data_IF_802675162511
#
_entry.id   IF_802675162511
#
_cell.length_a   1.000
_cell.length_b   1.000
_cell.length_c   1.000
_cell.angle_alpha   90.00
_cell.angle_beta   90.00
_cell.angle_gamma   90.00
#
_symmetry.space_group_name_H-M   'P 1'
#
loop_
_entity.id
_entity.type
_entity.pdbx_description
1 polymer ?
#
# COMPACT_ATOMS: atom_id res chain seq x y z
N UNK A 1 -4.41 2.93 1.44
CA UNK A 1 -4.60 4.19 1.31
C UNK A 1 -4.64 4.97 -0.44
N UNK A 2 -5.79 5.50 -0.76
CA UNK A 2 -5.44 6.25 -2.03
C UNK A 2 -3.81 7.01 -2.69
N UNK A 3 -3.88 7.28 -3.99
CA UNK A 3 -3.03 8.13 -4.07
C UNK A 3 -2.56 9.22 -3.45
N UNK A 4 -1.72 9.35 -3.06
CA UNK A 4 -1.29 11.04 -2.49
C UNK A 4 -1.57 11.07 -0.93
N UNK A 5 -1.78 9.51 -0.13
CA UNK A 5 -2.22 9.44 1.34
C UNK A 5 -0.61 8.96 2.03
N UNK A 6 0.39 9.29 1.29
CA UNK A 6 1.71 9.55 2.32
C UNK A 6 2.05 7.90 2.60
N UNK A 7 1.42 6.78 1.94
CA UNK A 7 1.67 5.27 2.81
C UNK A 7 3.31 4.80 1.92
N UNK A 8 3.70 5.29 0.70
CA UNK A 8 4.96 5.06 0.08
C UNK A 8 6.41 5.51 1.13
N UNK A 9 5.91 7.15 1.61
CA UNK A 9 6.77 7.60 2.61
C UNK A 9 6.97 6.97 4.16
N UNK A 10 5.73 6.48 4.72
CA UNK A 10 4.99 6.41 6.04
C UNK A 10 6.11 4.17 5.61
N UNK A 11 5.71 3.95 4.66
CA UNK A 11 6.11 2.27 4.29
C UNK A 11 7.74 2.46 4.63
N UNK A 12 8.00 3.33 3.77
CA UNK A 12 9.59 3.35 3.17
C UNK A 12 9.98 3.49 4.75
N UNK A 13 9.71 4.48 5.35
CA UNK A 13 10.48 4.95 6.38
C UNK A 13 10.42 4.14 7.82
N UNK A 14 9.31 3.09 7.69
CA UNK A 14 8.79 1.68 8.49
C UNK A 14 10.27 0.71 8.27
N UNK A 15 10.18 0.47 6.73
CA UNK A 15 10.96 -0.61 6.60
C UNK A 15 12.61 -0.56 6.93
N UNK A 16 12.82 0.72 6.83
CA UNK A 16 14.40 1.24 6.88
C UNK A 16 14.62 0.95 8.74
N UNK A 17 13.87 1.71 9.22
CA UNK A 17 13.67 1.65 11.17
C UNK A 17 13.53 0.00 11.78
N UNK A 18 12.62 -0.71 10.59
CA UNK A 18 12.46 -2.24 10.88
C UNK A 18 13.94 -3.12 10.38
N UNK A 19 14.53 -2.51 9.81
CA UNK A 19 15.94 -2.92 8.67
C UNK A 19 14.70 -4.14 7.61
N UNK A 20 13.71 -3.92 7.36
CA UNK A 20 13.11 -4.94 6.20
C UNK A 20 13.20 -4.21 4.94
N UNK A 21 13.10 -5.13 4.15
CA UNK A 21 12.66 -4.54 2.96
C UNK A 21 11.41 -4.15 2.70
N UNK A 22 11.37 -2.63 1.73
CA UNK A 22 10.36 -1.76 1.12
C UNK A 22 9.96 -2.36 -0.03
N UNK A 23 9.36 -3.07 -0.32
CA UNK A 23 8.35 -3.46 -1.85
C UNK A 23 7.51 -2.93 -2.42
N UNK A 24 7.90 -2.46 -3.37
CA UNK A 24 6.22 -1.13 -3.49
C UNK A 24 6.48 -1.59 -5.20
N UNK A 25 5.11 -2.36 -5.64
CA UNK A 25 4.76 -2.49 -6.94
C UNK A 25 4.82 -1.13 -7.77
N UNK A 26 4.31 -0.12 -7.22
CA UNK A 26 4.53 1.31 -8.31
C UNK A 26 6.34 1.70 -8.17
N UNK A 27 7.24 1.32 -7.05
CA UNK A 27 8.14 1.62 -7.57
C UNK A 27 9.03 0.79 -8.61
N UNK A 28 8.54 -0.50 -8.31
CA UNK A 28 8.94 -1.27 -9.54
C UNK A 28 8.41 -1.31 -10.91
N UNK A 29 7.47 -0.52 -11.06
CA UNK A 29 6.89 -0.77 -12.24
C UNK A 29 7.64 0.60 -12.78
N UNK A 30 7.98 1.51 -11.98
CA UNK A 30 8.46 3.11 -12.65
C UNK A 30 9.78 2.57 -12.80
N UNK A 31 10.81 1.70 -12.39
CA UNK A 31 12.14 1.23 -12.98
C UNK A 31 12.32 0.69 -13.96
N UNK A 32 11.21 0.03 -14.43
CA UNK A 32 10.71 -0.69 -15.99
C UNK A 32 11.52 0.13 -17.30
N UNK A 33 12.13 -0.03 -18.16
CA UNK A 33 12.74 0.56 -18.90
C UNK A 33 11.62 0.63 -20.47
N UNK A 34 10.48 -0.56 -20.57
CA UNK A 34 9.52 -0.78 -21.30
C UNK A 34 9.00 0.17 -21.68
N UNK A 35 8.85 0.41 -22.58
CA UNK A 35 7.87 1.95 -23.27
C UNK A 35 6.48 1.46 -23.11
N UNK A 36 6.04 0.19 -23.02
CA UNK A 36 4.78 -0.15 -23.23
C UNK A 36 4.59 0.05 -21.15
N UNK A 37 5.27 -0.08 -20.64
CA UNK A 37 4.76 0.43 -19.08
C UNK A 37 5.11 1.76 -18.59
N UNK A 38 5.97 2.49 -19.41
CA UNK A 38 6.37 3.66 -19.04
C UNK A 38 4.84 4.64 -19.62
N UNK A 39 4.02 3.51 -20.91
CA UNK A 39 2.96 4.25 -21.93
C UNK A 39 2.22 4.13 -20.51
N UNK A 40 1.55 3.22 -20.21
CA UNK A 40 0.87 3.00 -18.92
C UNK A 40 0.91 3.54 -17.58
N UNK A 41 1.70 3.94 -17.37
CA UNK A 41 2.09 4.58 -16.06
C UNK A 41 1.27 6.13 -15.95
N UNK A 42 1.55 6.97 -17.29
CA UNK A 42 0.87 7.93 -17.63
C UNK A 42 -0.39 7.96 -17.58
N UNK A 43 -1.19 6.89 -17.29
CA UNK A 43 -2.84 6.40 -17.14
C UNK A 43 -3.60 5.97 -15.91
N UNK A 44 -4.32 6.09 -15.86
CA UNK A 44 -5.08 5.19 -14.38
C UNK A 44 -5.25 3.86 -14.58
N UNK A 45 -5.18 3.68 -15.82
CA UNK A 45 -5.27 1.85 -16.14
C UNK A 45 -4.31 1.08 -15.33
N UNK A 46 -5.06 0.19 -14.42
CA UNK A 46 -4.13 -1.02 -13.93
C UNK A 46 -3.01 -1.82 -14.74
N UNK A 47 -2.29 -2.64 -14.16
CA UNK A 47 -1.23 -3.05 -14.63
C UNK A 47 -1.89 -4.72 -14.90
N UNK A 48 -2.27 -5.80 -15.46
CA UNK A 48 -2.24 -6.85 -15.18
C UNK A 48 -1.90 -7.66 -14.20
N UNK A 49 -2.81 -8.25 -13.06
CA UNK A 49 -2.88 -8.78 -11.98
C UNK A 49 -1.84 -9.50 -12.01
N UNK A 50 -1.79 -10.93 -12.87
CA UNK A 50 -0.69 -11.91 -12.46
C UNK A 50 0.63 -11.14 -12.79
N UNK A 51 0.68 -10.29 -13.46
CA UNK A 51 2.20 -9.68 -13.97
C UNK A 51 2.88 -8.79 -12.53
N UNK A 52 1.83 -8.14 -12.23
CA UNK A 52 2.39 -7.77 -11.07
C UNK A 52 2.68 -8.17 -9.85
N UNK A 53 1.51 -9.00 -9.57
CA UNK A 53 1.64 -10.22 -8.43
C UNK A 53 3.03 -10.67 -8.76
N UNK A 54 3.57 -11.10 -9.87
CA UNK A 54 4.53 -11.77 -10.25
C UNK A 54 5.97 -10.89 -9.87
N UNK A 55 5.80 -9.78 -10.13
CA UNK A 55 6.35 -8.57 -10.11
C UNK A 55 7.33 -8.65 -8.26
N UNK A 56 5.73 -8.46 -7.90
CA UNK A 56 6.11 -8.59 -6.08
C UNK A 56 6.76 -9.87 -5.23
N UNK A 57 6.23 -10.63 -6.10
CA UNK A 57 6.41 -11.85 -5.18
C UNK A 57 7.89 -12.11 -6.00
N UNK A 58 8.58 -12.24 -6.43
CA UNK A 58 10.18 -12.25 -7.04
C UNK A 58 10.95 -11.32 -5.90
N UNK A 59 10.53 -10.46 -5.29
CA UNK A 59 11.07 -9.36 -4.31
C UNK A 59 10.71 -10.20 -2.60
N UNK A 60 9.88 -10.93 -2.72
CA UNK A 60 9.48 -11.33 -1.65
C UNK A 60 10.58 -12.22 -1.41
N UNK A 61 11.05 -13.47 -2.07
CA UNK A 61 11.42 -14.70 -2.31
C UNK A 61 13.13 -15.34 -1.08
N UNK A 62 13.68 -13.99 -1.05
CA UNK A 62 14.91 -13.95 0.05
C UNK A 62 14.66 -13.16 1.82
N UNK A 63 13.05 -12.56 2.04
CA UNK A 63 12.84 -12.13 3.03
C UNK A 63 12.18 -13.27 4.15
N UNK A 64 11.96 -13.20 5.17
CA UNK A 64 10.90 -13.23 6.43
C UNK A 64 10.14 -12.52 6.47
N UNK A 65 10.33 -11.16 6.28
CA UNK A 65 9.16 -10.04 6.33
C UNK A 65 9.66 -8.94 6.01
N UNK A 66 8.61 -8.37 5.53
CA UNK A 66 8.75 -7.10 4.18
C UNK A 66 7.44 -6.05 4.58
N UNK A 67 7.83 -4.66 3.94
CA UNK A 67 6.34 -4.10 3.93
C UNK A 67 6.39 -3.63 2.66
N UNK A 68 4.68 -4.16 2.20
CA UNK A 68 4.61 -4.48 0.74
C UNK A 68 3.70 -3.04 0.95
N UNK A 69 4.05 -1.98 -0.62
CA UNK A 69 3.47 -0.41 -0.27
C UNK A 69 2.55 -0.77 -2.23
N UNK A 70 1.33 -0.60 -2.07
CA UNK A 70 0.63 -0.23 -3.43
C UNK A 70 0.12 -1.91 -4.01
N UNK A 71 0.39 -2.48 -3.09
CA UNK A 71 -0.27 -4.10 -3.73
C UNK A 71 -0.97 -4.35 -2.16
N UNK A 72 -2.03 -5.07 -2.69
CA UNK A 72 -2.98 -5.24 -3.66
C UNK A 72 -3.69 -4.38 -4.28
N UNK A 73 -4.02 -4.11 -5.17
CA UNK A 73 -5.03 -2.93 -5.62
C UNK A 73 -6.55 -3.20 -6.28
N UNK A 74 -6.28 -4.68 -6.52
CA UNK A 74 -7.29 -5.25 -6.99
C UNK A 74 -7.88 -6.71 -6.29
N UNK A 75 -9.47 -7.17 -6.52
CA UNK A 75 -9.41 -8.25 -5.88
C UNK A 75 -8.44 -9.75 -6.27
N UNK A 76 -8.59 -9.65 -6.91
CA UNK A 76 -7.56 -10.60 -7.94
C UNK A 76 -6.21 -11.01 -7.58
N UNK A 77 -5.64 -9.65 -6.65
CA UNK A 77 -4.06 -9.39 -6.66
C UNK A 77 -4.33 -10.24 -4.88
N UNK A 78 -5.15 -9.86 -4.24
CA UNK A 78 -5.76 -10.37 -3.11
C UNK A 78 -6.13 -11.85 -2.81
N UNK A 79 -6.65 -11.97 -3.80
CA UNK A 79 -6.97 -13.89 -4.25
C UNK A 79 -5.14 -14.50 -4.08
N UNK A 80 -4.72 -13.62 -5.47
CA UNK A 80 -3.36 -14.46 -5.46
C UNK A 80 -2.68 -14.69 -4.15
N UNK A 81 -2.30 -13.39 -3.09
CA UNK A 81 -1.83 -13.71 -2.16
C UNK A 81 -1.99 -14.73 -1.37
N UNK A 82 -3.12 -14.67 -1.09
CA UNK A 82 -3.52 -16.23 -0.15
C UNK A 82 -3.13 -17.77 -0.96
N UNK A 83 -3.58 -17.57 -2.18
CA UNK A 83 -3.28 -19.04 -2.73
C UNK A 83 -1.69 -19.12 -2.97
N UNK A 84 -1.12 -18.06 -3.15
CA UNK A 84 0.53 -18.54 -2.94
C UNK A 84 1.30 -18.56 -1.19
N UNK A 85 0.02 -18.34 -0.50
CA UNK A 85 0.28 -18.73 1.09
C UNK A 85 1.07 -17.66 1.48
N UNK A 86 1.14 -16.45 1.04
CA UNK A 86 1.77 -15.30 1.82
C UNK A 86 1.24 -15.15 2.57
N UNK A 87 1.76 -15.35 3.81
CA UNK A 87 1.46 -14.65 5.29
C UNK A 87 1.02 -12.66 5.16
N UNK A 88 -0.07 -12.54 5.84
CA UNK A 88 0.35 -10.89 5.99
C UNK A 88 -0.57 -11.10 7.44
N UNK A 89 -0.27 -10.12 8.18
CA UNK A 89 -0.21 -9.51 9.78
C UNK A 89 -1.26 -8.49 9.72
N UNK A 90 -1.11 -7.68 8.99
CA UNK A 90 -1.74 -6.41 9.17
C UNK A 90 -1.89 -5.50 7.63
N UNK A 91 -2.64 -4.96 7.70
CA UNK A 91 -2.96 -4.05 6.37
C UNK A 91 -2.86 -2.48 7.30
N UNK A 92 -1.86 -1.46 6.72
CA UNK A 92 -1.68 -0.52 7.99
C UNK A 92 -2.93 0.77 6.31
N UNK A 93 -3.82 1.54 7.21
CA UNK A 93 -4.42 1.81 5.94
C UNK A 93 -4.70 3.70 6.40
N UNK A 94 -3.91 4.80 5.84
CA UNK A 94 -3.75 6.00 5.87
C UNK A 94 -4.95 6.56 5.09
N UNK A 95 -5.80 7.03 6.19
CA UNK A 95 -7.09 8.18 5.30
C UNK A 95 -6.71 9.56 5.64
N UNK A 96 -6.91 10.28 3.82
CA UNK A 96 -6.70 11.40 4.18
C UNK A 96 -7.68 12.07 2.96
N UNK A 97 -8.59 13.50 3.73
CA UNK A 97 -9.26 14.07 2.74
C UNK A 97 -8.91 13.84 1.45
N UNK A 98 -9.72 14.44 0.40
CA UNK A 98 -9.50 14.26 -0.94
C UNK A 98 -9.03 15.70 -1.42
N UNK A 99 -9.38 16.50 -0.88
CA UNK A 99 -8.71 18.08 -0.83
C UNK A 99 -7.27 18.30 -0.84
N UNK A 100 -6.96 17.19 0.31
CA UNK A 100 -5.52 17.23 0.66
C UNK A 100 -4.57 16.60 -0.23
N UNK A 101 -5.05 15.22 -0.45
CA UNK A 101 -4.68 14.52 -1.47
C UNK A 101 -3.99 15.15 -2.43
N UNK A 102 -5.45 16.00 -3.23
CA UNK A 102 -5.13 16.73 -4.60
C UNK A 102 -4.02 17.75 -4.12
N UNK A 103 -4.09 18.42 -3.19
CA UNK A 103 -2.89 19.33 -2.67
C UNK A 103 -1.88 18.55 -2.74
N UNK A 104 -1.55 17.59 -2.12
CA UNK A 104 -0.01 16.94 -1.85
C UNK A 104 0.36 16.37 -3.77
N UNK A 105 -0.82 15.80 -4.29
CA UNK A 105 -0.06 15.37 -5.46
C UNK A 105 0.08 16.47 -6.19
N UNK A 106 -0.31 17.46 -6.60
CA UNK A 106 -0.36 18.68 -7.46
C UNK A 106 1.28 19.53 -6.95
N UNK A 107 1.88 19.33 -5.75
CA UNK A 107 3.10 19.71 -5.26
C UNK A 107 4.19 18.65 -5.71
N UNK A 108 4.22 16.77 -5.76
CA UNK A 108 4.68 16.25 -6.10
C UNK A 108 5.49 16.10 -7.72
N UNK A 109 4.53 16.80 -8.47
CA UNK A 109 4.26 17.22 -9.94
C UNK A 109 5.18 15.66 -10.81
N UNK A 110 4.58 14.69 -10.50
CA UNK A 110 4.72 13.37 -11.75
C UNK A 110 4.19 13.45 -12.66
N UNK A 111 4.08 12.90 -13.71
CA UNK A 111 3.37 13.01 -14.84
C UNK A 111 1.98 12.65 -14.93
N UNK A 112 1.69 11.75 -13.76
CA UNK A 112 0.11 10.54 -13.70
C UNK A 112 -0.29 12.03 -12.71
N UNK A 113 0.35 12.78 -11.99
CA UNK A 113 -0.05 13.78 -10.81
C UNK A 113 -1.44 14.95 -11.75
N UNK A 114 -1.93 14.58 -12.60
CA UNK A 114 -3.02 15.94 -13.11
C UNK A 114 -4.33 15.27 -12.39
N UNK A 115 -5.05 16.19 -12.56
CA UNK A 115 -6.53 16.31 -11.69
C UNK A 115 -7.27 15.41 -12.00
N UNK A 116 -7.47 15.11 -13.80
CA UNK A 116 -8.58 13.97 -13.96
C UNK A 116 -7.81 12.35 -13.71
N UNK A 117 -6.59 12.24 -13.94
CA UNK A 117 -5.98 10.98 -13.70
C UNK A 117 -5.96 10.87 -12.31
N UNK A 118 -5.37 11.80 -11.26
CA UNK A 118 -6.10 11.88 -10.16
C UNK A 118 -7.29 11.08 -9.52
N UNK A 119 -8.56 12.07 -9.86
CA UNK A 119 -10.05 11.81 -9.39
C UNK A 119 -9.99 9.67 -10.03
N UNK A 120 -10.09 9.69 -11.21
CA UNK A 120 -10.04 8.60 -11.56
C UNK A 120 -9.12 7.14 -10.97
N UNK A 121 -7.97 7.90 -10.30
CA UNK A 121 -7.20 6.72 -9.99
C UNK A 121 -7.97 6.80 -8.04
N UNK A 122 -8.43 7.75 -7.86
CA UNK A 122 -9.10 7.85 -6.31
C UNK A 122 -10.75 7.14 -6.68
N UNK A 123 -11.34 6.74 -7.69
CA UNK A 123 -12.06 6.10 -7.51
C UNK A 123 -12.30 4.98 -7.86
N UNK A 124 -11.04 4.16 -8.30
CA UNK A 124 -10.69 3.08 -8.72
C UNK A 124 -10.42 2.32 -7.44
N UNK A 125 -9.45 3.25 -6.38
CA UNK A 125 -9.14 2.83 -4.95
C UNK A 125 -10.66 2.58 -4.16
N UNK A 126 -11.73 3.80 -4.02
CA UNK A 126 -12.93 3.37 -3.51
C UNK A 126 -13.89 2.76 -3.79
N UNK A 127 -13.62 1.98 -5.14
CA UNK A 127 -13.98 0.81 -5.44
C UNK A 127 -13.91 -0.31 -5.10
N UNK A 128 -12.10 -0.51 -5.18
CA UNK A 128 -12.16 -1.67 -4.85
C UNK A 128 -11.75 -2.09 -3.44
N UNK A 129 -11.56 -0.72 -2.71
CA UNK A 129 -11.23 -0.93 -1.17
C UNK A 129 -11.76 -1.98 -0.62
N UNK A 130 -12.98 -1.37 -0.35
CA UNK A 130 -13.83 -2.56 0.42
C UNK A 130 -14.03 -4.23 0.49
N UNK A 131 -13.55 -4.14 -1.08
CA UNK A 131 -13.90 -5.98 -1.42
C UNK A 131 -12.52 -6.69 -1.08
N UNK A 132 -11.54 -6.29 -1.28
CA UNK A 132 -10.12 -6.06 -0.95
C UNK A 132 -10.09 -6.19 0.93
N UNK A 133 -10.43 -5.47 1.23
CA UNK A 133 -10.17 -5.69 3.16
C UNK A 133 -10.97 -5.94 3.52
N UNK A 134 -12.10 -6.58 3.31
CA UNK A 134 -13.51 -7.60 3.14
C UNK A 134 -12.78 -8.95 3.38
N UNK A 135 -12.24 -9.10 2.08
CA UNK A 135 -11.78 -10.65 1.66
C UNK A 135 -10.12 -10.65 2.53
N UNK A 136 -9.31 -10.07 2.66
CA UNK A 136 -8.63 -9.79 3.40
C UNK A 136 -8.83 -10.32 4.99
N UNK A 137 -9.64 -9.18 5.32
CA UNK A 137 -9.94 -9.47 6.97
C UNK A 137 -10.73 -10.89 7.21
N UNK A 138 -11.53 -11.97 5.89
CA UNK A 138 -12.06 -12.64 6.08
C UNK A 138 -10.93 -13.82 6.14
N UNK A 139 -9.68 -13.80 6.00
CA UNK A 139 -8.86 -14.39 5.84
C UNK A 139 -7.68 -14.03 6.68
N UNK A 140 -7.97 -13.68 8.23
CA UNK A 140 -7.35 -13.56 9.61
C UNK A 140 -6.40 -11.99 9.63
N UNK A 141 -6.06 -11.55 8.39
CA UNK A 141 -5.57 -10.17 8.30
C UNK A 141 -6.55 -9.33 9.23
N UNK A 142 -5.44 -8.20 9.83
CA UNK A 142 -6.22 -7.31 10.68
C UNK A 142 -6.02 -6.08 9.90
N UNK A 143 -7.00 -4.88 10.17
CA UNK A 143 -6.86 -3.64 9.75
C UNK A 143 -6.54 -2.76 10.64
N UNK A 144 -5.21 -2.05 10.34
CA UNK A 144 -5.49 -1.00 11.33
C UNK A 144 -5.56 0.57 10.05
N UNK A 145 -6.45 1.90 10.65
CA UNK A 145 -6.44 2.86 10.50
C UNK A 145 -5.85 3.64 10.82
N UNK A 146 -5.07 4.62 10.26
CA UNK A 146 -4.39 6.27 10.31
C UNK A 146 -4.49 7.20 9.97
N UNK A 147 -5.18 8.18 10.73
CA UNK A 147 -5.03 9.41 9.83
C UNK A 147 -3.48 10.09 9.52
N UNK A 148 -4.10 10.11 8.53
CA UNK A 148 -2.47 10.51 7.31
C UNK A 148 -2.36 11.94 7.26
N UNK A 149 -3.21 12.86 8.13
CA UNK A 149 -3.31 14.51 8.09
C UNK A 149 -2.11 14.89 9.17
N UNK A 150 -1.78 15.81 8.52
CA UNK A 150 0.00 16.57 9.12
C UNK A 150 1.44 16.21 8.69
N UNK A 151 2.11 16.54 8.93
CA UNK A 151 3.79 16.02 8.87
C UNK A 151 3.69 14.93 9.27
N UNK A 152 4.72 14.42 7.97
CA UNK A 152 5.39 12.58 7.54
C UNK A 152 6.22 12.45 8.66
N UNK A 153 6.33 13.48 10.06
CA UNK A 153 6.79 13.01 11.48
C UNK A 153 5.90 12.19 12.46
N UNK A 154 4.63 13.16 12.08
CA UNK A 154 3.31 13.08 12.98
C UNK A 154 2.64 11.76 12.70
N UNK A 155 2.33 11.55 11.29
CA UNK A 155 1.32 10.33 10.79
C UNK A 155 3.01 9.16 10.93
N UNK A 156 3.30 8.84 10.92
CA UNK A 156 4.85 8.12 10.95
C UNK A 156 4.59 7.77 12.45
N UNK A 157 4.39 8.83 13.30
CA UNK A 157 4.58 8.26 15.22
C UNK A 157 3.42 7.90 14.96
N UNK A 158 1.96 8.12 15.01
CA UNK A 158 0.87 7.44 15.40
C UNK A 158 0.77 6.01 14.74
N UNK A 159 1.63 5.78 13.19
CA UNK A 159 0.99 4.61 12.57
C UNK A 159 2.26 3.38 13.51
N UNK A 160 3.49 4.09 14.10
CA UNK A 160 3.99 3.21 14.73
C UNK A 160 3.79 2.48 16.19
N UNK A 161 3.20 4.17 16.77
CA UNK A 161 1.90 3.23 18.04
C UNK A 161 1.22 2.79 18.02
N UNK A 162 0.13 2.84 16.71
CA UNK A 162 -0.70 1.98 16.75
C UNK A 162 -0.48 0.42 16.58
N UNK A 163 0.78 0.25 15.47
CA UNK A 163 1.21 -1.00 15.43
C UNK A 163 1.88 -1.72 16.61
N UNK A 164 2.67 -0.81 17.49
CA UNK A 164 3.33 -1.23 19.08
C UNK A 164 1.90 -1.56 19.50
N UNK A 165 0.89 -1.25 20.30
CA UNK A 165 -0.22 -1.33 20.91
C UNK A 165 -0.63 -2.48 20.50
N UNK A 166 -1.23 -2.54 19.07
CA UNK A 166 -2.23 -3.83 18.72
C UNK A 166 -0.69 -5.19 18.95
N UNK A 167 0.56 -5.32 18.55
CA UNK A 167 1.35 -6.40 19.39
C UNK A 167 0.92 -6.37 20.64
N UNK A 168 1.39 -5.50 21.44
CA UNK A 168 1.52 -5.56 23.13
C UNK A 168 0.27 -5.85 23.42
N UNK A 169 -1.08 -6.24 22.45
CA UNK A 169 -2.25 -6.71 22.86
C UNK A 169 -2.39 -8.58 22.71
N UNK A 170 -1.90 -8.73 21.48
CA UNK A 170 -1.92 -10.04 21.18
C UNK A 170 -0.83 -11.14 22.25
N UNK A 171 0.39 -10.01 22.87
CA UNK A 171 1.16 -11.10 23.61
C UNK A 171 0.83 -10.98 24.46
N UNK A 172 -0.40 -10.05 25.42
CA UNK A 172 -1.36 -10.07 26.80
C UNK A 172 -2.42 -11.12 26.43
N UNK A 173 -3.01 -11.47 25.26
CA UNK A 173 -3.72 -12.43 24.97
C UNK A 173 -3.75 -13.67 24.83
N UNK A 174 -2.20 -13.77 24.60
CA UNK A 174 -1.42 -15.40 24.73
C UNK A 174 -1.05 -15.78 25.84
N UNK A 175 -0.43 -15.02 26.89
CA UNK A 175 -0.16 -15.32 28.19
C UNK A 175 -1.69 -15.61 29.77
N UNK A 176 -2.72 -15.20 28.42
CA UNK A 176 -4.17 -15.87 29.74
C UNK A 176 -5.37 -17.09 29.03
#
# INVERSE_FOLDING_TARGET
GGPGTGKSTVGNRLANDLNWPWISSGAILRESKEQWVIDRLKTAQLFDDEMVSELVFSRLTETENAIIDGYPRTLRQAEIIIERGLHIDYIVELTVPFEEVMRRLSMRGRSQDVPEIIEERQADYERSRNEIVAFLLGNGVKLLTVDGLGEVDEVYKRTVTLIRNEISELNNKGNA
#
